data_IF_341319190155
#
_entry.id   IF_341319190155
#
_cell.length_a   1.000
_cell.length_b   1.000
_cell.length_c   1.000
_cell.angle_alpha   90.00
_cell.angle_beta   90.00
_cell.angle_gamma   90.00
#
_symmetry.space_group_name_H-M   'P 1'
#
loop_
_entity.id
_entity.type
_entity.pdbx_description
1 polymer ?
#
# COMPACT_ATOMS: atom_id res chain seq x y z
N UNK A 1 -2.46 23.17 -11.25
CA UNK A 1 -3.29 22.13 -12.44
C UNK A 1 -3.10 21.46 -12.93
N UNK A 2 -3.04 20.40 -13.42
CA UNK A 2 -2.57 19.18 -14.27
C UNK A 2 -3.15 19.08 -15.51
N UNK A 3 -4.72 19.67 -15.32
CA UNK A 3 -5.33 19.61 -17.18
C UNK A 3 -6.55 20.69 -16.62
N UNK A 4 -7.05 20.78 -17.79
CA UNK A 4 -8.10 21.93 -17.90
C UNK A 4 -9.99 21.13 -18.03
N UNK A 5 -9.06 19.87 -18.07
CA UNK A 5 -10.71 18.84 -18.39
C UNK A 5 -11.29 18.91 -16.88
N UNK A 6 -13.07 19.16 -17.18
CA UNK A 6 -13.85 19.44 -16.50
C UNK A 6 -13.81 18.05 -15.11
N UNK A 7 -13.68 16.86 -15.38
CA UNK A 7 -13.75 16.01 -14.61
C UNK A 7 -12.24 15.55 -14.17
N UNK A 8 -11.16 16.31 -14.07
CA UNK A 8 -9.72 16.09 -13.69
C UNK A 8 -10.43 16.13 -12.12
N UNK A 9 -9.89 15.03 -11.53
CA UNK A 9 -9.57 14.68 -9.88
C UNK A 9 -8.77 15.70 -9.35
N UNK A 10 -7.92 15.88 -10.30
CA UNK A 10 -6.56 16.83 -9.54
C UNK A 10 -7.04 18.27 -9.27
N UNK A 11 -8.62 18.42 -10.10
CA UNK A 11 -9.47 20.10 -9.04
C UNK A 11 -9.14 19.99 -7.55
N UNK A 12 -10.07 18.89 -7.17
CA UNK A 12 -10.56 18.68 -5.99
C UNK A 12 -9.47 18.77 -4.73
N UNK A 13 -10.06 19.73 -4.22
CA UNK A 13 -9.10 20.56 -3.27
C UNK A 13 -9.21 19.53 -1.97
N UNK A 14 -10.82 19.74 -1.66
CA UNK A 14 -10.76 18.44 -0.74
C UNK A 14 -10.43 17.12 -0.67
N UNK A 15 -10.04 16.32 0.26
CA UNK A 15 -8.89 15.09 0.17
C UNK A 15 -10.05 13.84 0.51
N UNK A 16 -11.28 14.13 1.49
CA UNK A 16 -11.76 13.16 1.35
C UNK A 16 -13.07 13.29 0.28
N UNK A 17 -13.62 14.09 -0.21
CA UNK A 17 -14.04 14.39 -1.64
C UNK A 17 -13.47 13.48 -3.17
N UNK A 18 -12.23 13.86 -2.86
CA UNK A 18 -11.05 13.40 -3.87
C UNK A 18 -11.04 11.98 -3.41
N UNK A 19 -10.89 11.12 -2.58
CA UNK A 19 -11.28 9.99 -1.79
C UNK A 19 -11.95 9.50 -2.44
N UNK A 20 -13.59 10.44 -2.28
CA UNK A 20 -14.51 9.50 -2.76
C UNK A 20 -14.88 9.29 -4.56
N UNK A 21 -14.11 10.06 -5.49
CA UNK A 21 -14.01 9.67 -6.47
C UNK A 21 -13.07 8.97 -6.98
N UNK A 22 -11.69 9.05 -6.13
CA UNK A 22 -11.10 8.00 -6.61
C UNK A 22 -11.31 6.98 -6.49
N UNK A 23 -12.69 6.32 -5.11
CA UNK A 23 -12.93 5.09 -4.93
C UNK A 23 -14.28 4.34 -6.06
N UNK A 24 -14.91 5.43 -6.64
CA UNK A 24 -15.68 5.38 -7.91
C UNK A 24 -14.45 4.86 -9.13
N UNK A 25 -13.49 5.77 -9.65
CA UNK A 25 -13.08 5.37 -10.53
C UNK A 25 -12.27 3.74 -10.69
N UNK A 26 -12.14 3.51 -9.16
CA UNK A 26 -11.59 1.91 -8.39
C UNK A 26 -12.37 0.81 -8.88
N UNK A 27 -13.15 1.55 -8.49
CA UNK A 27 -14.99 0.48 -8.52
C UNK A 27 -15.45 -0.11 -9.93
N UNK A 28 -14.57 1.19 -11.28
CA UNK A 28 -15.08 0.62 -12.45
C UNK A 28 -13.89 -0.33 -12.95
N UNK A 29 -13.02 -0.35 -12.51
CA UNK A 29 -11.60 -1.09 -12.63
C UNK A 29 -11.82 -2.57 -12.10
N UNK A 30 -12.87 -2.54 -10.68
CA UNK A 30 -12.92 -3.51 -10.41
C UNK A 30 -14.32 -3.96 -11.26
N UNK A 31 -15.09 -3.56 -11.66
CA UNK A 31 -16.24 -3.93 -12.89
C UNK A 31 -15.73 -4.69 -13.92
N UNK A 32 -14.40 -3.78 -14.08
CA UNK A 32 -14.08 -4.33 -16.10
C UNK A 32 -13.25 -5.40 -16.09
N UNK A 33 -12.64 -5.81 -14.37
CA UNK A 33 -11.58 -6.59 -14.19
C UNK A 33 -12.14 -8.33 -14.83
N UNK A 34 -11.92 -8.72 -15.07
CA UNK A 34 -12.31 -10.61 -15.10
C UNK A 34 -11.67 -10.78 -13.56
N UNK A 35 -12.29 -11.54 -13.22
CA UNK A 35 -12.48 -12.97 -12.11
C UNK A 35 -10.82 -13.42 -12.08
N UNK A 36 -10.07 -14.11 -11.01
CA UNK A 36 -8.78 -14.01 -11.00
C UNK A 36 -7.81 -13.06 -12.17
N UNK A 37 -7.38 -12.43 -11.52
CA UNK A 37 -6.57 -11.27 -12.45
C UNK A 37 -6.06 -10.37 -11.80
N UNK A 38 -5.40 -9.55 -12.13
CA UNK A 38 -4.50 -8.82 -11.29
C UNK A 38 -4.82 -7.44 -11.30
N UNK A 39 -5.11 -5.87 -10.56
CA UNK A 39 -4.82 -4.57 -10.46
C UNK A 39 -3.58 -4.69 -9.97
N UNK A 40 -3.06 -3.09 -10.61
CA UNK A 40 -1.35 -2.80 -9.92
C UNK A 40 -1.97 -1.14 -9.96
N UNK A 41 -1.43 -1.06 -8.90
CA UNK A 41 -2.24 0.14 -8.71
C UNK A 41 -0.57 1.32 -8.18
N UNK A 42 0.15 2.04 -8.92
CA UNK A 42 1.35 2.87 -8.65
C UNK A 42 0.76 3.82 -7.71
N UNK A 43 1.11 4.10 -6.62
CA UNK A 43 0.91 4.95 -5.35
C UNK A 43 2.35 5.88 -4.71
N UNK A 44 1.69 7.49 -4.75
CA UNK A 44 3.16 8.12 -4.21
C UNK A 44 2.41 8.66 -3.15
N UNK A 45 2.19 8.71 -1.60
CA UNK A 45 2.15 9.36 -0.71
C UNK A 45 2.49 11.00 -0.83
N UNK A 46 1.56 11.98 0.10
CA UNK A 46 1.76 13.28 -0.43
C UNK A 46 2.20 13.97 0.93
N UNK A 47 2.66 14.68 0.63
CA UNK A 47 3.36 15.80 2.27
C UNK A 47 2.90 17.07 2.09
N UNK A 48 2.05 17.71 3.07
CA UNK A 48 1.41 18.92 2.97
C UNK A 48 2.64 19.30 3.89
N UNK A 49 3.58 20.03 3.56
CA UNK A 49 4.64 20.64 4.60
C UNK A 49 4.56 21.39 5.13
N UNK A 50 3.85 22.61 4.93
CA UNK A 50 3.03 23.60 5.92
C UNK A 50 2.27 23.38 7.20
N UNK A 51 1.60 22.02 6.77
CA UNK A 51 0.54 21.45 7.83
C UNK A 51 1.50 20.41 8.81
N UNK A 52 2.63 20.04 8.46
CA UNK A 52 3.49 18.77 8.58
C UNK A 52 1.94 17.24 8.42
N UNK A 53 1.64 16.79 7.74
CA UNK A 53 0.81 16.02 7.39
C UNK A 53 1.36 14.95 6.30
N UNK A 54 0.88 14.11 6.22
CA UNK A 54 1.32 13.02 4.69
C UNK A 54 -0.35 12.75 4.79
N UNK A 55 -0.52 12.49 3.92
CA UNK A 55 -1.89 12.23 2.83
C UNK A 55 -1.32 10.75 2.83
N UNK A 56 -1.84 9.81 3.14
CA UNK A 56 -0.93 8.20 2.61
C UNK A 56 -1.78 7.93 1.59
N UNK A 57 -1.74 8.29 0.94
CA UNK A 57 -2.85 7.52 -0.44
C UNK A 57 -2.32 6.33 -0.51
N UNK A 58 -1.59 5.48 -0.72
CA UNK A 58 -1.03 4.37 -0.64
C UNK A 58 -2.08 3.07 0.56
N UNK A 59 -2.09 4.27 1.53
CA UNK A 59 -2.54 3.31 2.55
C UNK A 59 -4.91 3.09 2.02
N UNK A 60 -4.85 4.72 1.77
CA UNK A 60 -6.51 4.80 1.49
C UNK A 60 -6.88 4.01 0.48
N UNK A 61 -6.14 3.70 -0.63
CA UNK A 61 -5.79 2.79 -1.60
C UNK A 61 -6.20 1.56 -1.28
N UNK A 62 -5.45 0.97 -0.15
CA UNK A 62 -5.40 -0.16 -0.10
C UNK A 62 -6.38 -0.66 0.96
N UNK A 63 -7.34 0.30 1.71
CA UNK A 63 -8.46 0.11 2.02
C UNK A 63 -9.33 -0.17 1.96
N UNK A 64 -9.55 0.85 0.26
CA UNK A 64 -10.62 0.86 -0.80
C UNK A 64 -10.71 0.11 -1.42
N UNK A 65 -9.32 -0.62 -1.74
CA UNK A 65 -9.23 -2.33 -2.70
C UNK A 65 -9.86 -3.22 -1.97
N UNK A 66 -9.45 -3.21 -0.75
CA UNK A 66 -9.61 -4.52 -0.18
C UNK A 66 -11.46 -4.60 0.74
N UNK A 67 -11.69 -3.23 0.96
CA UNK A 67 -12.36 -3.44 2.38
C UNK A 67 -14.04 -3.07 1.51
N UNK A 68 -14.03 -1.92 0.81
CA UNK A 68 -14.92 -2.04 -0.56
C UNK A 68 -15.39 -2.45 -1.53
N UNK A 69 -13.74 -2.55 -2.45
CA UNK A 69 -14.40 -3.70 -3.79
C UNK A 69 -13.70 -5.18 -4.01
N UNK A 70 -13.58 -5.62 -2.12
CA UNK A 70 -13.58 -6.83 -2.13
C UNK A 70 -12.18 -7.94 -3.50
N UNK A 71 -10.72 -6.53 -3.74
CA UNK A 71 -9.99 -7.67 -3.60
C UNK A 71 -9.15 -7.90 -2.46
N UNK A 72 -8.44 -8.77 -3.16
CA UNK A 72 -7.14 -9.11 -1.90
C UNK A 72 -6.05 -8.62 -2.22
N UNK A 73 -4.66 -7.66 -1.19
CA UNK A 73 -3.77 -7.20 -1.13
C UNK A 73 -2.93 -8.22 -1.50
N UNK A 74 -2.29 -8.88 -2.86
CA UNK A 74 -1.40 -9.86 -3.27
C UNK A 74 0.05 -9.26 -3.15
N UNK A 75 0.58 -8.52 -3.00
CA UNK A 75 1.89 -8.18 -2.72
C UNK A 75 2.32 -6.25 -2.67
N UNK A 76 3.11 -6.12 -2.41
CA UNK A 76 3.68 -4.50 -2.38
C UNK A 76 5.02 -4.13 -2.19
N UNK A 77 5.58 -3.86 -3.17
CA UNK A 77 6.48 -4.03 -3.66
C UNK A 77 6.63 -2.16 -3.28
N UNK A 78 7.96 -1.70 -3.03
CA UNK A 78 8.43 -0.19 -2.76
C UNK A 78 9.00 0.18 -3.37
N UNK A 79 8.98 1.20 -4.02
CA UNK A 79 10.33 1.73 -5.65
C UNK A 79 10.42 2.70 -4.75
N UNK A 80 11.91 2.92 -4.19
CA UNK A 80 12.37 3.82 -3.96
C UNK A 80 13.56 4.37 -5.19
N UNK A 81 12.72 5.15 -5.75
CA UNK A 81 13.69 6.16 -6.76
C UNK A 81 15.04 7.42 -6.23
N UNK A 82 15.70 6.92 -7.60
CA UNK A 82 17.35 7.85 -7.18
C UNK A 82 16.38 9.28 -6.78
N UNK A 83 17.06 10.04 -6.14
CA UNK A 83 17.31 11.66 -6.31
C UNK A 83 18.48 11.79 -6.09
N UNK A 84 18.99 12.82 -6.79
CA UNK A 84 20.61 13.59 -7.10
C UNK A 84 20.23 14.40 -5.76
N UNK A 85 21.24 14.41 -4.56
CA UNK A 85 21.36 15.36 -3.54
C UNK A 85 21.34 14.06 -1.90
N UNK A 86 21.74 14.84 -1.19
CA UNK A 86 21.56 14.35 0.22
C UNK A 86 20.50 14.33 1.06
N UNK A 87 20.11 13.68 1.85
CA UNK A 87 18.41 13.65 2.42
C UNK A 87 18.39 14.97 3.66
N UNK A 88 17.57 15.99 2.64
CA UNK A 88 17.22 17.39 3.48
C UNK A 88 15.84 16.99 4.16
N UNK A 89 15.78 17.01 5.36
CA UNK A 89 14.46 17.35 6.13
C UNK A 89 13.63 18.61 5.69
N UNK A 90 12.49 18.45 5.51
CA UNK A 90 11.60 19.61 5.00
C UNK A 90 11.02 20.27 6.72
N UNK A 91 11.36 21.28 6.16
CA UNK A 91 10.79 22.69 7.01
C UNK A 91 11.48 22.87 8.61
N UNK A 92 10.97 23.58 9.03
CA UNK A 92 11.64 23.66 10.46
C UNK A 92 11.06 22.44 11.69
N UNK A 93 11.67 22.81 12.66
CA UNK A 93 11.96 21.95 13.81
C UNK A 93 9.88 21.92 13.95
N UNK A 94 9.84 20.60 14.47
CA UNK A 94 10.01 19.39 14.52
C UNK A 94 10.15 18.64 12.50
N UNK A 95 11.34 18.18 12.02
CA UNK A 95 11.82 18.10 10.70
C UNK A 95 11.07 17.03 10.50
N UNK A 96 10.45 16.85 8.97
CA UNK A 96 9.80 15.98 8.58
C UNK A 96 10.85 15.30 6.98
N UNK A 97 10.60 14.18 7.14
CA UNK A 97 11.43 13.44 6.19
C UNK A 97 11.12 13.66 4.71
N UNK A 98 11.94 13.86 4.02
CA UNK A 98 11.60 13.66 2.41
C UNK A 98 11.38 12.22 1.91
N UNK A 99 10.18 12.59 0.88
CA UNK A 99 9.85 11.25 0.44
C UNK A 99 10.75 10.65 -0.51
N UNK A 100 11.15 9.49 -0.16
CA UNK A 100 12.02 9.04 -1.05
C UNK A 100 11.33 7.50 -1.81
N UNK A 101 10.27 7.15 -1.73
CA UNK A 101 9.63 6.12 -2.29
C UNK A 101 8.59 6.06 -2.75
N UNK A 102 8.10 5.38 -3.88
CA UNK A 102 6.61 5.34 -4.11
C UNK A 102 6.59 3.51 -3.77
N UNK A 103 4.58 3.16 -3.94
CA UNK A 103 4.31 2.24 -3.72
C UNK A 103 3.48 1.50 -4.76
N UNK A 104 4.20 -0.23 -5.06
CA UNK A 104 3.34 -0.50 -6.29
C UNK A 104 2.63 -1.40 -5.46
N UNK A 105 1.25 -1.47 -5.57
CA UNK A 105 0.15 -1.87 -4.70
C UNK A 105 -0.17 -3.02 -5.62
N UNK A 106 -0.06 -4.30 -5.32
CA UNK A 106 -0.67 -5.33 -6.28
C UNK A 106 -1.83 -5.64 -5.87
N UNK A 107 -2.96 -5.78 -6.55
CA UNK A 107 -4.51 -6.53 -6.07
C UNK A 107 -4.78 -7.40 -6.81
N UNK A 108 -5.58 -8.91 -6.18
CA UNK A 108 -5.94 -9.61 -7.29
C UNK A 108 -7.52 -9.66 -6.53
N UNK A 109 -8.54 -10.20 -7.83
CA UNK A 109 -9.64 -10.12 -7.88
C UNK A 109 -9.98 -11.77 -8.02
N UNK A 110 -10.64 -11.97 -6.42
CA UNK A 110 -10.62 -13.52 -6.23
C UNK A 110 -11.96 -13.87 -7.53
N UNK A 111 -11.66 -15.23 -8.41
CA UNK A 111 -12.77 -15.78 -9.04
C UNK A 111 -13.48 -16.74 -7.82
N UNK A 112 -13.94 -16.68 -7.12
CA UNK A 112 -14.67 -16.59 -5.69
C UNK A 112 -14.62 -18.45 -6.11
N UNK A 113 -13.49 -19.21 -6.62
CA UNK A 113 -13.45 -20.79 -6.04
C UNK A 113 -12.05 -21.14 -5.02
N UNK A 114 -11.15 -19.83 -4.47
CA UNK A 114 -10.54 -19.60 -3.81
C UNK A 114 -10.67 -19.91 -2.09
N UNK A 115 -9.93 -20.97 -1.69
CA UNK A 115 -9.91 -20.53 -0.08
C UNK A 115 -8.97 -19.52 0.26
N UNK A 116 -9.20 -18.33 0.61
CA UNK A 116 -8.54 -16.94 1.06
C UNK A 116 -8.06 -17.20 2.50
N UNK A 117 -8.99 -18.10 3.54
CA UNK A 117 -8.34 -18.24 4.44
C UNK A 117 -7.95 -19.19 4.98
N UNK A 118 -7.22 -20.25 3.92
CA UNK A 118 -6.55 -21.40 4.32
C UNK A 118 -5.05 -20.55 5.28
N UNK A 119 -4.81 -21.65 6.02
CA UNK A 119 -4.02 -21.52 6.85
C UNK A 119 -2.53 -22.06 6.49
N UNK A 120 -1.42 -21.49 6.79
CA UNK A 120 -0.45 -22.31 6.44
C UNK A 120 0.30 -22.88 7.00
N UNK A 121 0.83 -24.36 6.21
CA UNK A 121 1.23 -25.48 6.98
C UNK A 121 1.84 -25.18 7.87
N UNK A 122 2.30 -25.94 9.24
CA UNK A 122 3.33 -26.04 10.44
C UNK A 122 4.44 -25.76 9.66
N UNK A 123 5.46 -24.42 10.23
CA UNK A 123 6.75 -24.75 10.21
C UNK A 123 7.51 -25.40 10.10
N UNK A 124 7.92 -26.35 9.32
CA UNK A 124 8.95 -27.24 9.19
C UNK A 124 10.33 -26.58 9.81
N UNK A 125 10.95 -26.51 10.94
CA UNK A 125 12.26 -26.34 11.00
C UNK A 125 13.12 -27.18 10.99
N UNK A 126 14.64 -27.39 10.54
CA UNK A 126 15.39 -27.92 10.63
C UNK A 126 16.11 -28.69 11.81
N UNK A 127 16.23 -30.20 12.19
CA UNK A 127 16.57 -30.47 13.50
C UNK A 127 17.51 -30.21 14.04
N UNK A 128 18.50 -29.98 13.74
CA UNK A 128 19.51 -28.78 14.03
C UNK A 128 19.01 -27.06 14.97
N UNK A 129 18.21 -26.81 14.08
CA UNK A 129 17.86 -25.61 14.72
C UNK A 129 16.85 -25.79 15.90
N UNK A 130 15.92 -26.52 15.88
CA UNK A 130 15.26 -26.82 17.31
C UNK A 130 16.18 -27.17 17.71
N UNK A 131 16.84 -28.17 18.08
CA UNK A 131 17.98 -28.67 19.11
C UNK A 131 18.70 -27.57 19.55
N UNK A 132 18.81 -26.68 18.89
CA UNK A 132 19.56 -25.70 18.90
C UNK A 132 18.22 -24.32 20.17
N UNK A 133 17.23 -24.42 19.51
CA UNK A 133 15.81 -23.51 20.36
C UNK A 133 15.91 -23.96 21.65
N UNK A 134 15.75 -25.36 21.93
CA UNK A 134 15.52 -26.39 22.81
C UNK A 134 16.78 -25.94 23.79
N UNK A 135 17.84 -26.01 23.43
CA UNK A 135 18.57 -26.15 24.14
C UNK A 135 19.00 -24.61 25.00
N UNK A 136 18.65 -23.29 23.93
CA UNK A 136 18.85 -21.68 25.05
C UNK A 136 17.65 -21.63 25.65
N UNK A 137 16.06 -22.48 25.30
CA UNK A 137 15.24 -22.18 26.43
C UNK A 137 15.61 -22.51 27.86
N UNK A 138 16.24 -23.95 27.50
CA UNK A 138 16.70 -24.81 28.65
C UNK A 138 17.80 -24.00 29.50
N UNK A 139 18.77 -22.92 29.13
CA UNK A 139 19.23 -21.86 29.65
C UNK A 139 19.18 -20.82 30.60
N UNK A 140 17.91 -20.55 29.70
CA UNK A 140 17.30 -19.73 30.57
C UNK A 140 15.90 -19.90 31.61
N UNK A 141 16.06 -21.09 31.65
CA UNK A 141 15.06 -21.65 33.37
C UNK A 141 16.02 -22.08 34.16
#
# INVERSE_FOLDING_TARGET
RYSALPDDLSTIEDYDAFLGELEKALGEIHRVLRAGKYCVVFACDYRVGAARRILPIHSDVTQMMIRRLGFVLFDTYIWRYYRSGGFRPFGRRPFQAMNLHSYILVFYKPDGTEDLNRRNRDVRYRDRLVAKQQAISKRLE
#
